data_IF_924925241934
#
_entry.id   IF_924925241934
#
_cell.length_a   1.000
_cell.length_b   1.000
_cell.length_c   1.000
_cell.angle_alpha   90.00
_cell.angle_beta   90.00
_cell.angle_gamma   90.00
#
_symmetry.space_group_name_H-M   'P 1'
#
loop_
_entity.id
_entity.type
_entity.pdbx_description
1 polymer ?
#
# COMPACT_ATOMS: atom_id res chain seq x y z
N UNK A 1 -39.70 -12.73 54.63
CA UNK A 1 -40.09 -12.91 53.54
C UNK A 1 -40.32 -11.22 53.30
N UNK A 2 -39.20 -10.45 52.81
CA UNK A 2 -38.84 -9.39 52.36
C UNK A 2 -38.99 -8.82 51.39
N UNK A 3 -39.82 -8.06 50.68
CA UNK A 3 -39.98 -7.80 49.57
C UNK A 3 -39.37 -6.09 49.08
N UNK A 4 -38.11 -6.66 48.19
CA UNK A 4 -37.30 -5.24 48.06
C UNK A 4 -38.29 -4.80 47.12
N UNK A 5 -38.57 -3.46 47.50
CA UNK A 5 -39.17 -2.44 46.76
C UNK A 5 -37.58 -1.47 46.18
N UNK A 6 -37.48 -1.93 44.85
CA UNK A 6 -36.61 -0.61 43.73
C UNK A 6 -37.13 0.52 44.11
N UNK A 7 -36.88 1.76 44.74
CA UNK A 7 -36.68 2.89 44.44
C UNK A 7 -36.29 3.51 43.17
N UNK A 8 -36.96 3.83 41.97
CA UNK A 8 -36.21 4.39 41.01
C UNK A 8 -35.69 5.67 41.52
N UNK A 9 -34.27 5.53 41.35
CA UNK A 9 -33.30 7.05 41.19
C UNK A 9 -33.66 7.33 39.72
N UNK A 10 -34.29 8.72 39.85
CA UNK A 10 -33.99 9.50 38.59
C UNK A 10 -32.93 9.96 38.73
N UNK A 11 -31.78 9.68 38.22
CA UNK A 11 -30.53 10.41 38.20
C UNK A 11 -30.61 11.45 36.98
N UNK A 12 -31.05 12.34 37.24
CA UNK A 12 -30.63 13.75 36.40
C UNK A 12 -29.64 14.40 36.18
N UNK A 13 -28.74 13.39 34.98
CA UNK A 13 -27.68 13.78 34.35
C UNK A 13 -27.67 14.46 33.18
N UNK A 14 -28.53 15.73 33.59
CA UNK A 14 -27.58 16.54 32.96
C UNK A 14 -26.10 17.37 32.95
N UNK A 15 -25.19 16.65 32.45
CA UNK A 15 -23.75 17.03 31.99
C UNK A 15 -23.31 16.21 31.10
N UNK A 16 -22.86 16.94 29.99
CA UNK A 16 -22.10 16.59 28.56
C UNK A 16 -21.05 15.70 28.77
N UNK A 17 -21.80 14.56 28.27
CA UNK A 17 -20.41 13.55 27.18
C UNK A 17 -21.48 12.53 26.12
N UNK A 18 -21.55 13.12 25.43
CA UNK A 18 -22.17 13.23 23.76
C UNK A 18 -20.74 13.38 23.23
N UNK A 19 -19.59 12.53 22.73
CA UNK A 19 -18.56 12.50 22.22
C UNK A 19 -19.25 13.06 20.71
N UNK A 20 -19.37 13.67 19.88
CA UNK A 20 -19.62 14.05 18.94
C UNK A 20 -18.36 13.41 17.54
N UNK A 21 -19.15 12.14 17.55
CA UNK A 21 -18.63 11.15 16.34
C UNK A 21 -19.20 12.36 14.87
N UNK A 22 -18.08 12.94 14.32
CA UNK A 22 -18.62 13.81 13.05
C UNK A 22 -19.35 12.77 12.07
N UNK A 23 -20.13 12.94 12.15
CA UNK A 23 -21.04 12.26 11.03
C UNK A 23 -20.33 12.40 9.46
N UNK A 24 -19.16 12.59 9.57
CA UNK A 24 -18.41 13.03 8.24
C UNK A 24 -17.25 11.98 8.08
N UNK A 25 -16.31 11.33 9.09
CA UNK A 25 -15.64 10.80 9.42
C UNK A 25 -15.76 8.74 8.83
N UNK A 26 -17.24 8.54 9.40
CA UNK A 26 -17.94 7.33 8.71
C UNK A 26 -17.98 6.71 7.13
N UNK A 27 -18.29 8.03 6.67
CA UNK A 27 -17.87 7.93 5.00
C UNK A 27 -16.68 7.58 4.46
N UNK A 28 -16.34 8.29 5.06
CA UNK A 28 -14.80 8.33 4.23
C UNK A 28 -13.62 7.52 4.67
N UNK A 29 -13.66 6.62 5.97
CA UNK A 29 -13.17 5.09 6.26
C UNK A 29 -13.91 4.32 5.77
N UNK A 30 -15.01 4.58 4.99
CA UNK A 30 -15.88 3.17 4.51
C UNK A 30 -15.28 3.17 2.88
N UNK A 31 -15.09 3.98 2.20
CA UNK A 31 -14.86 4.91 1.06
C UNK A 31 -12.98 3.95 0.87
N UNK A 32 -11.82 4.45 2.11
CA UNK A 32 -11.00 4.11 1.92
C UNK A 32 -10.79 2.39 2.24
N UNK A 33 -11.42 1.91 2.96
CA UNK A 33 -11.97 0.43 3.19
C UNK A 33 -12.46 -0.48 1.50
N UNK A 34 -12.90 -0.05 0.79
CA UNK A 34 -13.62 -0.40 -0.42
C UNK A 34 -12.35 -0.32 -1.38
N UNK A 35 -11.77 0.88 -1.45
CA UNK A 35 -10.82 1.21 -2.16
C UNK A 35 -9.46 0.06 -2.06
N UNK A 36 -8.96 0.09 -0.80
CA UNK A 36 -8.21 -0.75 -0.40
C UNK A 36 -8.71 -2.37 -0.89
N UNK A 37 -9.54 -2.61 -0.79
CA UNK A 37 -10.43 -3.99 -1.07
C UNK A 37 -10.14 -3.94 -2.56
N UNK A 38 -10.32 -3.18 -3.35
CA UNK A 38 -10.04 -3.11 -5.25
C UNK A 38 -8.63 -3.42 -5.01
N UNK A 39 -7.78 -1.95 -4.41
CA UNK A 39 -6.07 -2.55 -4.69
C UNK A 39 -5.63 -3.94 -4.56
N UNK A 40 -6.27 -4.39 -3.13
CA UNK A 40 -5.85 -5.53 -3.46
C UNK A 40 -6.45 -7.00 -4.30
N UNK A 41 -7.53 -6.98 -4.62
CA UNK A 41 -8.03 -7.62 -5.91
C UNK A 41 -7.31 -7.24 -6.99
N UNK A 42 -6.59 -6.05 -7.74
CA UNK A 42 -6.09 -5.58 -8.50
C UNK A 42 -4.76 -6.53 -8.22
N UNK A 43 -4.14 -6.08 -7.40
CA UNK A 43 -2.56 -6.94 -7.54
C UNK A 43 -2.62 -8.01 -7.43
N UNK A 44 -3.77 -8.96 -6.89
CA UNK A 44 -4.30 -10.36 -6.81
C UNK A 44 -4.12 -10.88 -8.37
N UNK A 45 -5.44 -10.28 -9.12
CA UNK A 45 -5.50 -10.47 -10.73
C UNK A 45 -3.86 -10.39 -11.39
N UNK A 46 -2.87 -9.21 -11.09
CA UNK A 46 -1.71 -9.24 -11.51
C UNK A 46 -0.86 -10.44 -11.55
N UNK A 47 -0.63 -10.60 -9.89
CA UNK A 47 -0.10 -11.71 -9.85
C UNK A 47 0.00 -12.90 -10.41
N UNK A 48 -1.45 -12.88 -10.41
CA UNK A 48 -1.95 -14.34 -11.33
C UNK A 48 -1.60 -14.75 -12.85
N UNK A 49 -1.54 -13.58 -13.30
CA UNK A 49 -1.57 -13.20 -14.41
C UNK A 49 0.11 -13.07 -14.88
N UNK A 50 0.84 -12.54 -14.23
CA UNK A 50 2.31 -12.57 -14.24
C UNK A 50 2.94 -14.41 -14.00
N UNK A 51 2.25 -14.84 -12.56
CA UNK A 51 2.50 -16.26 -12.29
C UNK A 51 2.29 -17.25 -12.97
N UNK A 52 1.27 -16.90 -14.11
CA UNK A 52 0.81 -18.03 -14.98
C UNK A 52 1.89 -17.56 -16.62
N UNK A 53 2.37 -16.84 -16.34
CA UNK A 53 3.07 -16.88 -17.90
C UNK A 53 4.23 -16.71 -17.73
N UNK A 54 5.27 -16.00 -16.24
CA UNK A 54 6.50 -16.44 -16.54
C UNK A 54 7.09 -17.46 -15.44
N UNK A 55 8.34 -17.54 -15.49
CA UNK A 55 8.62 -18.45 -14.51
C UNK A 55 9.47 -17.74 -13.28
N UNK A 56 9.84 -16.21 -13.25
CA UNK A 56 9.96 -15.27 -12.19
C UNK A 56 8.80 -15.25 -11.56
N UNK A 57 8.45 -16.01 -10.16
CA UNK A 57 7.18 -15.61 -9.68
C UNK A 57 7.19 -14.37 -8.61
N UNK A 58 6.00 -14.28 -8.86
CA UNK A 58 5.76 -12.48 -7.74
C UNK A 58 4.47 -13.02 -6.43
N UNK A 59 4.86 -12.32 -5.19
CA UNK A 59 3.79 -13.30 -4.14
C UNK A 59 3.61 -11.33 -3.71
N UNK A 60 2.11 -11.36 -2.93
CA UNK A 60 1.13 -10.45 -2.92
C UNK A 60 2.54 -9.57 -1.72
N UNK A 61 3.24 -10.39 -0.89
CA UNK A 61 3.80 -8.79 -0.19
C UNK A 61 4.41 -8.56 -1.14
N UNK A 62 4.91 -9.01 -1.95
CA UNK A 62 6.22 -8.05 -2.79
C UNK A 62 5.31 -7.09 -3.40
N UNK A 63 4.11 -7.57 -4.24
CA UNK A 63 3.70 -6.37 -4.74
C UNK A 63 2.59 -5.30 -4.04
N UNK A 64 2.10 -5.27 -2.91
CA UNK A 64 1.81 -4.56 -1.46
C UNK A 64 3.14 -3.70 -1.42
N UNK A 65 4.35 -4.00 -0.97
CA UNK A 65 5.23 -3.16 -0.95
C UNK A 65 5.65 -2.22 -2.08
N UNK A 66 6.06 -2.98 -3.20
CA UNK A 66 6.00 -1.83 -4.06
C UNK A 66 5.22 -0.64 -4.57
N UNK A 67 3.78 -1.28 -4.28
CA UNK A 67 2.25 0.08 -4.58
C UNK A 67 2.74 0.89 -3.56
N UNK A 68 2.57 0.29 -2.15
CA UNK A 68 2.96 1.30 -0.59
C UNK A 68 4.26 1.63 -1.43
N UNK A 69 5.33 1.43 -1.63
CA UNK A 69 6.59 2.47 -1.99
C UNK A 69 6.23 3.60 -3.33
N UNK A 70 5.28 3.49 -4.02
CA UNK A 70 5.30 4.18 -5.53
C UNK A 70 4.18 5.27 -4.93
N UNK A 71 3.30 5.05 -3.96
CA UNK A 71 2.37 5.74 -3.23
C UNK A 71 3.10 6.91 -2.41
N UNK A 72 3.86 6.38 -1.70
CA UNK A 72 5.19 7.11 -0.90
C UNK A 72 6.17 8.36 -1.48
N UNK A 73 6.21 8.06 -2.90
CA UNK A 73 7.12 8.78 -3.92
C UNK A 73 6.62 10.04 -4.88
N UNK A 74 5.10 9.85 -4.86
CA UNK A 74 4.43 11.06 -5.08
C UNK A 74 3.40 11.59 -4.84
N UNK A 75 3.34 13.19 -4.59
CA UNK A 75 3.14 13.88 -3.74
C UNK A 75 1.24 13.77 -4.59
N UNK A 76 1.35 13.87 -5.96
CA UNK A 76 -0.04 14.31 -6.55
C UNK A 76 -0.35 12.63 -7.28
N UNK A 77 -1.83 11.93 -7.20
CA UNK A 77 -2.18 11.26 -8.11
C UNK A 77 -1.25 9.57 -7.61
N UNK A 78 -1.47 9.67 -6.32
CA UNK A 78 -0.70 8.82 -5.74
C UNK A 78 -1.02 7.00 -6.38
N UNK A 79 -2.52 6.83 -6.62
CA UNK A 79 -2.47 5.26 -6.48
C UNK A 79 -2.25 5.39 -7.91
N UNK A 80 -2.18 6.05 -9.02
CA UNK A 80 -1.25 5.85 -10.36
C UNK A 80 0.24 5.71 -10.43
N UNK A 81 0.92 6.46 -9.61
CA UNK A 81 2.33 6.21 -9.50
C UNK A 81 2.27 4.89 -8.43
N UNK A 82 1.68 4.76 -7.38
CA UNK A 82 1.85 3.40 -6.63
C UNK A 82 1.33 2.23 -8.06
N UNK A 83 0.32 2.11 -8.46
CA UNK A 83 0.31 1.02 -10.05
C UNK A 83 1.33 0.93 -10.94
N UNK A 84 1.51 2.37 -11.30
CA UNK A 84 3.02 2.06 -12.18
C UNK A 84 4.33 1.76 -12.30
N UNK A 85 4.51 1.52 -10.68
CA UNK A 85 5.25 1.34 -10.11
C UNK A 85 5.20 -0.39 -9.80
N UNK A 86 4.02 -0.85 -9.59
CA UNK A 86 3.62 -2.31 -9.63
C UNK A 86 3.83 -2.91 -11.03
N UNK A 87 3.58 -2.03 -12.70
CA UNK A 87 3.68 -2.61 -13.85
C UNK A 87 5.23 -2.51 -13.84
N UNK A 88 5.92 -1.62 -13.75
CA UNK A 88 7.25 -1.64 -13.91
C UNK A 88 8.05 -2.60 -12.92
N UNK A 89 7.59 -3.29 -12.10
CA UNK A 89 8.11 -3.91 -11.38
C UNK A 89 7.87 -5.60 -11.58
N UNK A 90 6.69 -5.65 -12.24
CA UNK A 90 6.40 -6.85 -13.17
C UNK A 90 6.69 -7.26 -14.13
N UNK A 91 7.52 -6.30 -15.18
CA UNK A 91 7.78 -6.01 -16.64
C UNK A 91 9.45 -6.32 -15.83
N UNK A 92 9.91 -5.98 -15.35
CA UNK A 92 11.50 -6.02 -14.61
C UNK A 92 11.78 -7.89 -14.09
N UNK A 93 10.57 -7.94 -13.65
CA UNK A 93 10.61 -9.25 -12.98
C UNK A 93 10.42 -10.70 -14.10
N UNK A 94 10.00 -10.31 -15.75
CA UNK A 94 9.56 -10.73 -16.66
C UNK A 94 10.77 -11.44 -16.80
N UNK A 95 11.89 -11.02 -17.37
CA UNK A 95 12.80 -11.05 -18.16
C UNK A 95 13.69 -11.42 -17.25
N UNK A 96 14.07 -11.32 -15.67
CA UNK A 96 15.05 -12.15 -14.63
C UNK A 96 15.95 -10.81 -15.27
N UNK A 97 16.08 -10.15 -16.42
CA UNK A 97 17.33 -8.84 -16.70
C UNK A 97 16.92 -7.50 -16.66
N UNK A 98 17.55 -7.06 -15.50
CA UNK A 98 16.92 -5.30 -15.28
C UNK A 98 17.65 -5.05 -16.71
N UNK A 99 16.20 -4.11 -17.62
CA UNK A 99 16.28 -3.18 -18.70
C UNK A 99 16.37 -2.31 -17.79
N UNK A 100 17.44 -1.54 -17.67
CA UNK A 100 17.69 -0.23 -17.47
C UNK A 100 17.71 1.18 -18.60
N UNK A 101 16.63 1.71 -18.71
CA UNK A 101 16.73 2.67 -19.69
C UNK A 101 17.29 3.99 -18.91
N UNK A 102 17.97 4.33 -19.56
CA UNK A 102 18.73 5.66 -19.21
C UNK A 102 17.99 6.86 -18.96
N UNK A 103 18.09 7.57 -17.39
CA UNK A 103 17.40 8.70 -17.62
C UNK A 103 18.29 9.51 -18.27
N UNK A 104 17.10 10.17 -19.37
CA UNK A 104 18.23 11.45 -19.65
C UNK A 104 18.14 12.88 -18.91
N UNK A 105 18.95 12.13 -17.70
CA UNK A 105 19.47 13.57 -16.99
C UNK A 105 21.25 13.67 -16.82
N UNK A 106 21.24 15.13 -17.50
CA UNK A 106 22.55 15.92 -17.73
C UNK A 106 23.29 15.92 -16.24
N UNK A 107 24.10 15.10 -15.68
CA UNK A 107 24.28 14.54 -14.59
C UNK A 107 26.06 15.30 -14.60
N UNK A 108 26.17 16.76 -14.12
CA UNK A 108 27.07 17.36 -13.56
C UNK A 108 27.43 17.33 -12.37
N UNK A 109 27.91 16.02 -11.79
CA UNK A 109 28.39 15.73 -10.23
C UNK A 109 29.29 14.75 -10.53
N UNK A 110 30.88 15.34 -10.10
CA UNK A 110 31.67 14.03 -10.38
C UNK A 110 31.40 13.29 -8.12
N UNK A 111 31.14 11.72 -8.71
CA UNK A 111 31.43 10.94 -7.30
C UNK A 111 32.42 10.94 -6.64
N UNK A 112 32.98 10.91 -4.87
CA UNK A 112 34.05 10.64 -4.40
C UNK A 112 33.79 9.41 -4.09
N UNK A 113 34.26 8.66 -4.14
CA UNK A 113 35.02 7.09 -3.92
C UNK A 113 34.44 6.84 -2.74
N UNK A 114 33.48 5.40 -2.85
CA UNK A 114 32.92 4.37 -1.88
C UNK A 114 33.71 3.18 -1.29
N UNK A 115 33.80 3.18 0.11
CA UNK A 115 34.61 2.72 0.96
C UNK A 115 33.10 1.29 1.34
N UNK A 116 33.18 -0.18 1.63
CA UNK A 116 32.49 -1.11 1.75
C UNK A 116 32.48 -1.58 3.08
N UNK A 117 32.76 -1.66 4.22
CA UNK A 117 32.69 -2.36 5.56
C UNK A 117 31.55 -3.46 5.05
N UNK A 118 32.65 -5.00 5.55
CA UNK A 118 31.97 -6.29 5.35
C UNK A 118 30.83 -6.50 7.13
N UNK A 119 30.15 -6.03 7.18
CA UNK A 119 29.07 -6.62 7.85
C UNK A 119 28.04 -7.16 7.61
N UNK A 120 28.09 -8.54 8.19
CA UNK A 120 26.75 -9.60 8.41
C UNK A 120 25.72 -9.28 7.15
N UNK A 121 25.59 -10.98 6.79
CA UNK A 121 24.41 -11.10 5.25
C UNK A 121 22.77 -11.38 5.75
N UNK A 122 22.26 -9.93 5.75
CA UNK A 122 21.28 -9.03 6.18
C UNK A 122 20.31 -9.74 4.90
N UNK A 123 19.39 -10.39 5.21
CA UNK A 123 18.24 -11.00 4.43
C UNK A 123 17.55 -9.87 3.84
N UNK A 124 18.17 -9.06 2.81
CA UNK A 124 17.05 -7.88 2.66
C UNK A 124 16.40 -8.29 0.82
N UNK A 125 15.24 -8.24 1.00
CA UNK A 125 14.68 -9.00 -0.50
C UNK A 125 14.98 -7.86 -1.56
N UNK A 126 16.22 -8.12 -1.91
CA UNK A 126 17.57 -7.00 -2.70
C UNK A 126 16.86 -6.72 -3.71
N UNK A 127 15.75 -7.24 -4.59
CA UNK A 127 15.67 -6.86 -5.71
C UNK A 127 14.32 -5.48 -5.41
N UNK A 128 13.74 -5.75 -4.35
CA UNK A 128 12.80 -4.52 -4.44
C UNK A 128 13.50 -3.25 -3.40
N UNK A 129 14.34 -3.42 -3.35
CA UNK A 129 15.42 -2.38 -2.88
C UNK A 129 16.30 -1.68 -4.01
N UNK A 130 16.93 -2.47 -4.39
CA UNK A 130 17.99 -2.20 -5.95
C UNK A 130 16.91 -1.67 -6.43
N UNK A 131 15.53 -1.64 -6.32
CA UNK A 131 14.82 -0.40 -7.54
C UNK A 131 14.02 0.63 -7.06
N UNK A 132 14.75 0.82 -5.74
CA UNK A 132 14.23 2.34 -5.86
C UNK A 132 14.08 3.71 -6.03
N UNK A 133 15.12 3.38 -7.04
CA UNK A 133 16.02 4.56 -8.06
C UNK A 133 15.28 4.52 -9.37
N UNK A 134 14.80 3.53 -9.50
CA UNK A 134 14.40 3.39 -10.61
C UNK A 134 12.78 3.79 -11.06
N UNK A 135 12.54 4.71 -12.09
CA UNK A 135 11.27 5.30 -12.20
C UNK A 135 10.52 4.30 -13.54
N UNK A 136 8.87 4.28 -13.27
CA UNK A 136 8.26 3.50 -13.89
C UNK A 136 8.16 4.83 -15.92
N UNK A 137 8.29 3.65 -16.76
CA UNK A 137 8.09 4.21 -17.74
C UNK A 137 6.43 4.80 -18.24
N UNK A 138 6.83 5.28 -19.45
CA UNK A 138 5.44 5.73 -20.12
C UNK A 138 4.58 4.55 -20.36
N UNK A 139 5.00 3.68 -20.78
CA UNK A 139 4.21 2.59 -20.64
C UNK A 139 3.45 1.92 -19.51
N UNK A 140 4.37 2.22 -18.55
CA UNK A 140 3.41 1.21 -17.05
C UNK A 140 2.76 2.35 -16.70
N UNK A 141 2.83 3.88 -17.11
CA UNK A 141 1.54 4.67 -16.66
C UNK A 141 0.60 4.25 -17.30
N UNK A 142 0.79 4.27 -18.61
CA UNK A 142 -0.69 4.39 -19.84
C UNK A 142 -1.28 2.37 -18.83
N UNK A 143 -0.31 1.51 -18.84
CA UNK A 143 -1.16 0.31 -18.09
C UNK A 143 -1.89 0.79 -16.92
N UNK A 144 -1.19 1.56 -15.94
CA UNK A 144 -1.46 2.25 -14.99
C UNK A 144 -2.90 2.62 -14.65
N UNK A 145 -3.28 3.56 -15.68
CA UNK A 145 -4.31 4.34 -15.99
C UNK A 145 -5.31 3.40 -16.80
N UNK A 146 -5.17 2.09 -17.13
CA UNK A 146 -6.10 1.06 -17.31
C UNK A 146 -6.89 0.49 -16.47
N UNK A 147 -5.50 0.15 -16.09
CA UNK A 147 -6.00 -0.72 -13.85
C UNK A 147 -7.09 0.12 -13.62
N UNK A 148 -6.48 1.53 -13.16
CA UNK A 148 -7.58 2.59 -12.31
C UNK A 148 -9.01 2.10 -13.15
N UNK A 149 -9.13 2.39 -14.23
CA UNK A 149 -10.50 2.41 -15.05
C UNK A 149 -11.36 1.62 -14.85
N UNK A 150 -10.44 0.15 -15.02
CA UNK A 150 -10.58 -1.62 -14.83
C UNK A 150 -11.43 -1.69 -13.53
N UNK A 151 -10.38 -1.35 -12.56
CA UNK A 151 -11.21 -1.81 -11.16
C UNK A 151 -11.59 -0.14 -10.34
N UNK A 152 -11.83 0.51 -11.06
CA UNK A 152 -12.27 1.54 -10.73
C UNK A 152 -11.79 2.14 -9.57
N UNK A 153 -10.48 2.74 -9.30
CA UNK A 153 -9.71 2.84 -8.17
C UNK A 153 -9.39 4.60 -8.51
N UNK A 154 -10.44 4.69 -7.85
CA UNK A 154 -10.71 6.82 -8.09
C UNK A 154 -10.23 7.59 -6.81
N UNK A 155 -10.57 6.59 -5.94
CA UNK A 155 -10.13 7.38 -4.82
C UNK A 155 -8.63 7.98 -4.61
N UNK A 156 -8.46 8.99 -3.68
CA UNK A 156 -7.27 10.00 -3.45
C UNK A 156 -7.24 9.93 -2.49
N UNK A 157 -6.33 9.00 -1.29
CA UNK A 157 -5.70 8.93 -0.29
C UNK A 157 -4.47 9.65 -0.15
N UNK A 158 -4.67 10.45 1.14
CA UNK A 158 -3.65 11.32 1.35
C UNK A 158 -2.48 10.28 1.99
N UNK A 159 -2.82 9.70 2.51
CA UNK A 159 -1.35 8.85 3.14
C UNK A 159 -1.64 7.27 2.92
N UNK A 160 -0.62 6.68 2.82
CA UNK A 160 -0.35 5.32 2.56
C UNK A 160 -1.25 4.17 3.39
N UNK A 161 -1.17 5.15 5.17
CA UNK A 161 -1.81 4.18 6.27
C UNK A 161 -3.27 4.65 5.99
N UNK A 162 -3.93 5.25 5.18
CA UNK A 162 -5.11 5.38 5.49
C UNK A 162 -6.18 3.56 4.19
N UNK A 163 -4.47 3.33 3.73
CA UNK A 163 -4.78 1.88 3.32
C UNK A 163 -4.30 0.73 3.77
N UNK A 164 -5.99 0.14 3.84
CA UNK A 164 -5.77 -1.53 4.36
C UNK A 164 -4.87 -2.30 4.11
N UNK A 165 -3.56 -2.60 3.40
CA UNK A 165 -3.31 -3.20 2.56
C UNK A 165 -2.27 -4.49 3.16
N UNK A 166 -2.31 -4.23 4.50
CA UNK A 166 -1.31 -5.17 5.53
C UNK A 166 -2.59 -6.77 5.35
N UNK A 167 -1.89 -7.66 5.87
CA UNK A 167 -2.77 -9.19 6.20
C UNK A 167 -2.79 -8.91 8.25
N UNK A 168 -4.23 -9.03 8.17
CA UNK A 168 -4.57 -8.44 9.56
C UNK A 168 -3.50 -10.10 10.03
N UNK A 169 -2.97 -9.72 11.22
CA UNK A 169 -2.55 -10.71 12.20
C UNK A 169 -3.43 -10.69 13.35
N UNK A 170 -4.20 -11.93 13.71
CA UNK A 170 -4.95 -12.16 14.51
C UNK A 170 -3.84 -12.07 15.80
N UNK A 171 -4.53 -10.95 16.51
CA UNK A 171 -3.80 -10.79 17.86
C UNK A 171 -4.70 -12.31 18.91
N UNK A 172 -3.50 -12.80 19.79
CA UNK A 172 -3.46 -13.69 20.46
C UNK A 172 -4.28 -13.31 21.96
N UNK A 173 -5.31 -12.68 22.04
CA UNK A 173 -6.05 -12.18 23.12
C UNK A 173 -5.40 -13.36 24.40
N UNK A 174 -4.41 -13.32 24.77
CA UNK A 174 -4.47 -13.61 25.74
C UNK A 174 -4.80 -13.35 27.47
N UNK A 175 -6.65 -14.00 27.74
CA UNK A 175 -7.09 -13.34 28.89
C UNK A 175 -6.50 -13.94 30.38
N UNK A 176 -6.11 -13.20 30.79
CA UNK A 176 -5.28 -13.85 32.21
C UNK A 176 -6.63 -13.74 32.98
#
# INVERSE_FOLDING_TARGET
>A
MDRLEFENFEINAADNNQKRIDDNVQPLQDEAIQFSSKVIEALSHKIKEHNSNYSSKVNANQLKKVYRRGAMLSEDEKGLHAMARVNMFLRMKQEGKIVYQKPKVKVTSELKELVFESKSRIKVDTFIDVTENWLPTEKDFIEASEDIKVYKLNYDFKDINELYLDDYKELDIIWG
#
